data_IF_782174415261
#
_entry.id   IF_782174415261
#
_cell.length_a   1.000
_cell.length_b   1.000
_cell.length_c   1.000
_cell.angle_alpha   90.00
_cell.angle_beta   90.00
_cell.angle_gamma   90.00
#
_symmetry.space_group_name_H-M   'P 1'
#
loop_
_entity.id
_entity.type
_entity.pdbx_description
1 polymer ?
#
# COMPACT_ATOMS: atom_id res chain seq x y z
N UNK A 1 -8.64 2.21 11.02
CA UNK A 1 -7.11 1.54 11.48
C UNK A 1 -6.00 3.02 11.57
N UNK A 2 -5.48 3.09 12.94
CA UNK A 2 -4.83 3.64 13.08
C UNK A 2 -3.31 3.65 12.12
N UNK A 3 -2.38 4.72 11.11
CA UNK A 3 -1.42 5.11 10.42
C UNK A 3 -0.33 4.53 11.47
N UNK A 4 0.24 3.53 11.01
CA UNK A 4 1.58 2.84 11.52
C UNK A 4 2.43 3.98 11.13
N UNK A 5 3.34 4.78 12.36
CA UNK A 5 4.32 5.43 12.46
C UNK A 5 5.19 5.38 11.71
N UNK A 6 5.93 4.27 10.97
CA UNK A 6 6.66 3.87 9.84
C UNK A 6 5.59 4.67 8.67
N UNK A 7 4.52 4.73 8.30
CA UNK A 7 3.96 5.01 7.10
C UNK A 7 3.85 6.21 7.12
N UNK A 8 3.89 6.87 8.04
CA UNK A 8 3.18 8.59 8.29
C UNK A 8 3.61 9.22 7.37
N UNK A 9 5.02 9.29 6.65
CA UNK A 9 5.42 9.92 5.71
C UNK A 9 4.81 9.73 4.30
N UNK A 10 4.08 8.67 4.04
CA UNK A 10 3.44 8.54 2.91
C UNK A 10 2.09 9.51 2.46
N UNK A 11 2.05 9.71 3.80
CA UNK A 11 0.88 10.83 3.85
C UNK A 11 0.67 12.40 3.39
N UNK A 12 0.05 13.00 3.22
CA UNK A 12 0.65 14.85 3.22
C UNK A 12 0.42 15.43 4.72
N UNK A 13 0.70 16.19 4.24
CA UNK A 13 1.07 16.88 6.16
C UNK A 13 -0.33 17.58 6.49
N UNK A 14 -1.30 17.87 5.81
CA UNK A 14 -2.74 18.12 5.82
C UNK A 14 -3.63 16.76 6.09
N UNK A 15 -3.01 15.59 5.96
CA UNK A 15 -3.84 14.31 5.83
C UNK A 15 -5.04 14.63 7.32
N UNK A 16 -5.46 15.61 8.25
CA UNK A 16 -6.02 15.12 9.29
C UNK A 16 -7.12 15.74 8.54
N UNK A 17 -6.59 16.76 8.03
CA UNK A 17 -7.97 17.97 7.25
C UNK A 17 -8.24 17.12 5.95
N UNK A 18 -7.79 16.24 5.05
CA UNK A 18 -8.11 15.88 3.92
C UNK A 18 -9.25 15.02 4.40
N UNK A 19 -8.32 14.32 5.46
CA UNK A 19 -9.23 13.10 6.02
C UNK A 19 -10.74 13.40 6.77
N UNK A 20 -10.68 14.42 7.27
CA UNK A 20 -12.11 15.31 7.76
C UNK A 20 -13.24 15.61 7.23
N UNK A 21 -12.78 16.30 5.70
CA UNK A 21 -13.17 17.02 4.47
C UNK A 21 -13.77 15.22 3.70
N UNK A 22 -12.93 13.88 3.46
CA UNK A 22 -14.09 13.27 2.92
C UNK A 22 -14.85 12.82 3.90
N UNK A 23 -14.81 12.67 5.63
CA UNK A 23 -15.35 12.08 6.31
C UNK A 23 -16.94 12.79 6.32
N UNK A 24 -16.43 14.37 7.13
CA UNK A 24 -17.65 14.57 7.52
C UNK A 24 -17.81 15.61 6.56
N UNK A 25 -17.10 16.24 5.95
CA UNK A 25 -17.48 17.25 4.52
C UNK A 25 -18.67 16.36 3.34
N UNK A 26 -18.19 15.91 2.71
CA UNK A 26 -18.46 15.40 1.61
C UNK A 26 -19.31 14.20 2.01
N UNK A 27 -18.60 12.93 2.76
CA UNK A 27 -20.03 11.81 3.30
C UNK A 27 -20.55 12.53 4.38
N UNK A 28 -21.02 13.71 4.59
CA UNK A 28 -21.70 13.85 5.61
C UNK A 28 -22.07 12.89 7.06
N UNK A 29 -20.36 12.55 7.08
CA UNK A 29 -21.10 11.24 8.46
C UNK A 29 -21.53 10.53 8.48
N UNK A 30 -21.49 9.47 7.09
CA UNK A 30 -22.39 8.52 6.94
C UNK A 30 -21.27 7.59 5.91
N UNK A 31 -21.14 6.47 5.76
CA UNK A 31 -20.49 5.38 5.03
C UNK A 31 -21.13 5.70 3.71
N UNK A 32 -20.20 5.81 2.81
CA UNK A 32 -20.11 6.07 1.11
C UNK A 32 -20.77 4.90 0.58
N UNK A 33 -20.50 3.44 1.23
CA UNK A 33 -20.70 2.22 0.80
C UNK A 33 -22.37 1.58 1.08
N UNK A 34 -22.26 1.72 2.98
CA UNK A 34 -23.37 1.02 3.49
C UNK A 34 -24.27 2.30 4.13
N UNK A 35 -23.84 3.64 3.98
CA UNK A 35 -24.68 4.47 4.88
C UNK A 35 -25.32 4.73 6.19
N UNK A 36 -24.42 3.45 6.97
CA UNK A 36 -24.12 3.56 8.55
C UNK A 36 -23.69 4.91 9.07
N UNK A 37 -24.13 5.58 10.31
CA UNK A 37 -23.62 7.07 10.76
C UNK A 37 -22.83 7.18 11.21
N UNK A 38 -21.50 7.84 11.77
CA UNK A 38 -20.45 7.66 12.97
C UNK A 38 -20.78 8.16 13.84
N UNK A 39 -20.12 7.50 14.83
CA UNK A 39 -20.15 7.40 15.90
C UNK A 39 -21.61 6.73 17.03
N UNK A 40 -22.62 6.52 15.90
CA UNK A 40 -24.08 6.22 16.26
C UNK A 40 -23.84 4.51 16.85
N UNK A 41 -24.24 3.92 17.48
CA UNK A 41 -24.82 2.45 17.72
C UNK A 41 -25.94 1.94 16.64
N UNK A 42 -25.55 1.04 15.70
CA UNK A 42 -26.24 0.42 15.12
C UNK A 42 -27.06 -1.45 14.78
N UNK A 43 -27.81 -1.64 14.90
CA UNK A 43 -28.38 -3.05 15.61
C UNK A 43 -27.96 -3.76 13.68
N UNK A 44 -27.50 -4.40 13.99
CA UNK A 44 -27.20 -5.29 12.83
C UNK A 44 -27.55 -7.12 12.92
N UNK A 45 -27.66 -7.83 11.80
CA UNK A 45 -27.66 -9.57 11.80
C UNK A 45 -26.75 -9.87 11.36
N UNK A 46 -25.51 -9.60 10.89
CA UNK A 46 -24.11 -9.85 11.27
C UNK A 46 -23.73 -10.30 9.84
N UNK A 47 -25.00 -10.99 9.20
CA UNK A 47 -24.78 -10.96 7.32
C UNK A 47 -24.72 -9.47 6.86
N UNK A 48 -24.75 -8.50 7.39
CA UNK A 48 -24.86 -7.35 6.82
C UNK A 48 -25.98 -6.13 6.33
N UNK A 49 -27.37 -6.89 7.34
CA UNK A 49 -28.46 -6.14 7.36
C UNK A 49 -28.46 -5.55 8.55
N UNK A 50 -28.71 -3.95 8.70
CA UNK A 50 -29.08 -2.78 9.80
C UNK A 50 -30.00 -2.37 9.82
N UNK A 51 -30.34 -1.96 11.06
CA UNK A 51 -31.36 -1.37 11.15
C UNK A 51 -31.02 0.70 10.81
N UNK A 52 -31.33 0.95 10.24
CA UNK A 52 -31.51 2.88 9.49
C UNK A 52 -32.58 3.14 10.46
N UNK A 53 -32.08 3.36 11.94
CA UNK A 53 -33.19 4.47 13.07
C UNK A 53 -33.82 5.76 12.17
N UNK A 54 -32.87 6.19 11.18
CA UNK A 54 -33.27 7.76 10.67
C UNK A 54 -34.18 7.42 9.82
N UNK A 55 -34.29 6.33 9.02
CA UNK A 55 -35.27 6.16 7.94
C UNK A 55 -36.50 4.77 8.65
N UNK A 56 -36.61 4.58 9.71
CA UNK A 56 -36.89 3.47 10.13
C UNK A 56 -37.21 2.55 9.47
N UNK A 57 -36.30 1.72 9.16
CA UNK A 57 -36.10 0.80 8.03
C UNK A 57 -35.02 -0.12 8.17
N UNK A 58 -35.11 -1.31 7.71
CA UNK A 58 -33.89 -2.28 7.37
C UNK A 58 -33.09 -2.01 6.06
N UNK A 59 -31.64 -2.04 6.16
CA UNK A 59 -31.10 -1.48 5.04
C UNK A 59 -29.77 -3.16 4.66
N UNK A 60 -29.50 -3.52 3.66
CA UNK A 60 -28.79 -4.66 3.37
C UNK A 60 -27.12 -3.75 3.60
N UNK A 61 -26.21 -4.60 3.20
CA UNK A 61 -24.76 -4.74 3.65
C UNK A 61 -24.06 -3.46 2.60
N UNK A 62 -25.24 -2.97 1.48
CA UNK A 62 -24.89 -1.49 0.44
C UNK A 62 -25.34 -0.65 1.00
N UNK A 63 -26.54 -0.63 2.12
CA UNK A 63 -26.90 0.46 2.62
C UNK A 63 -28.38 0.84 1.75
N UNK A 64 -28.59 -0.04 0.52
CA UNK A 64 -30.31 -0.58 0.15
C UNK A 64 -31.07 -0.94 1.24
N UNK A 65 -32.43 -0.40 0.52
CA UNK A 65 -33.71 -0.86 1.67
C UNK A 65 -33.51 -2.42 1.12
N UNK A 66 -33.94 -3.24 2.87
CA UNK A 66 -34.02 -4.82 2.61
C UNK A 66 -35.13 -5.28 3.35
N UNK A 67 -35.74 -5.99 3.09
CA UNK A 67 -36.75 -6.98 3.94
C UNK A 67 -36.40 -6.86 5.65
N UNK A 68 -37.14 -6.66 5.91
CA UNK A 68 -37.30 -7.02 7.66
C UNK A 68 -36.81 -8.64 7.73
N UNK A 69 -35.81 -8.75 8.69
CA UNK A 69 -35.85 -9.91 9.10
C UNK A 69 -37.42 -10.48 9.94
N UNK A 70 -37.29 -11.81 9.55
CA UNK A 70 -38.53 -12.55 10.21
C UNK A 70 -38.70 -13.03 12.04
N UNK A 71 -39.75 -13.60 12.23
CA UNK A 71 -39.29 -14.00 13.51
C UNK A 71 -37.96 -13.91 14.37
N UNK A 72 -37.99 -14.00 15.67
CA UNK A 72 -36.79 -14.34 16.75
C UNK A 72 -35.16 -12.99 16.38
N UNK A 73 -36.00 -12.25 15.68
CA UNK A 73 -35.07 -10.86 15.17
C UNK A 73 -34.15 -10.32 16.54
N UNK A 74 -35.08 -10.55 17.86
CA UNK A 74 -33.85 -9.78 18.97
C UNK A 74 -32.92 -11.03 19.72
N UNK A 75 -33.08 -11.91 19.20
CA UNK A 75 -31.82 -13.56 19.42
C UNK A 75 -30.48 -13.25 19.16
N UNK A 76 -30.74 -12.49 17.54
CA UNK A 76 -29.73 -12.59 16.45
C UNK A 76 -28.73 -11.11 16.20
N UNK A 77 -29.81 -10.46 16.66
CA UNK A 77 -28.90 -9.20 16.66
C UNK A 77 -28.03 -8.21 17.34
N UNK A 78 -26.87 -7.72 16.88
CA UNK A 78 -26.39 -7.62 17.45
C UNK A 78 -25.77 -5.98 17.71
N UNK A 79 -25.18 -5.19 18.18
CA UNK A 79 -25.20 -3.78 18.51
C UNK A 79 -23.80 -3.40 18.08
N UNK A 80 -23.35 -2.63 17.20
CA UNK A 80 -21.84 -2.12 17.02
C UNK A 80 -21.90 -1.00 16.89
N UNK A 81 -20.92 -0.30 17.34
CA UNK A 81 -20.48 1.60 17.54
C UNK A 81 -19.86 1.35 16.13
N UNK A 82 -20.91 2.52 15.42
CA UNK A 82 -19.30 2.95 14.38
C UNK A 82 -18.81 3.86 13.98
N UNK A 83 -17.54 3.84 13.59
CA UNK A 83 -16.92 4.43 13.38
C UNK A 83 -16.28 4.53 11.60
N UNK A 84 -16.38 5.44 11.48
CA UNK A 84 -15.61 5.80 9.93
C UNK A 84 -14.54 6.10 9.82
N UNK A 85 -13.59 5.69 8.64
CA UNK A 85 -12.53 6.03 8.48
C UNK A 85 -12.42 6.42 6.71
N UNK A 86 -11.27 6.98 6.87
CA UNK A 86 -10.83 7.41 5.17
C UNK A 86 -10.09 6.16 4.68
N UNK A 87 -10.06 5.86 3.34
CA UNK A 87 -9.56 4.71 2.95
C UNK A 87 -9.88 4.91 2.01
N UNK A 88 -8.03 4.63 0.91
CA UNK A 88 -7.60 4.72 -0.22
C UNK A 88 -8.42 3.42 -1.22
N UNK A 89 -8.90 4.11 -2.40
CA UNK A 89 -9.72 2.59 -3.10
C UNK A 89 -8.64 1.83 -3.51
N UNK A 90 -7.75 2.40 -4.05
CA UNK A 90 -6.44 1.62 -4.82
C UNK A 90 -5.75 0.58 -3.61
N UNK A 91 -5.78 0.83 -2.73
CA UNK A 91 -5.29 0.41 -1.08
C UNK A 91 -3.74 1.35 -1.63
N UNK A 92 -3.23 2.01 -2.43
CA UNK A 92 -2.15 3.06 -2.05
C UNK A 92 -2.16 4.28 -1.08
N UNK A 93 -1.04 4.11 -0.30
CA UNK A 93 -1.10 5.58 0.49
C UNK A 93 -0.97 6.60 0.54
N UNK A 94 -0.25 6.37 -0.91
CA UNK A 94 0.29 7.98 -1.78
C UNK A 94 -0.53 8.63 -2.52
N UNK A 95 -1.31 7.79 -3.37
CA UNK A 95 -2.48 8.49 -4.30
C UNK A 95 -3.87 9.17 -3.34
N UNK A 96 -3.77 10.34 -2.89
CA UNK A 96 -4.37 11.18 -2.39
C UNK A 96 -5.30 11.92 -2.76
N UNK A 97 -5.67 11.96 -4.10
CA UNK A 97 -6.91 12.38 -5.02
C UNK A 97 -8.05 11.96 -4.26
N UNK A 98 -8.60 12.93 -4.36
CA UNK A 98 -10.40 13.11 -3.68
C UNK A 98 -11.07 11.63 -4.16
N UNK A 99 -10.90 11.70 -5.26
CA UNK A 99 -11.46 10.38 -6.26
C UNK A 99 -11.10 8.93 -5.69
N UNK A 100 -9.86 9.12 -5.30
CA UNK A 100 -9.22 7.79 -5.09
C UNK A 100 -9.72 7.20 -2.82
N UNK A 101 -10.18 8.27 -2.09
CA UNK A 101 -10.45 8.26 -1.21
C UNK A 101 -11.89 8.14 -1.04
N UNK A 102 -12.23 7.10 0.12
CA UNK A 102 -13.48 7.16 0.47
C UNK A 102 -13.82 7.16 2.19
N UNK A 103 -15.33 7.59 2.30
CA UNK A 103 -15.53 7.49 4.04
C UNK A 103 -16.28 6.09 4.05
N UNK A 104 -15.58 5.02 5.02
CA UNK A 104 -15.97 3.90 5.03
C UNK A 104 -15.71 3.80 6.71
N UNK A 105 -16.86 2.98 7.39
CA UNK A 105 -17.44 2.37 8.05
C UNK A 105 -16.70 0.88 8.59
N UNK A 106 -15.81 0.37 9.70
CA UNK A 106 -14.72 -0.70 10.26
C UNK A 106 -15.56 -1.75 9.37
N UNK A 107 -16.57 -1.90 8.75
CA UNK A 107 -17.27 -3.43 8.49
C UNK A 107 -16.49 -3.17 6.63
N UNK A 108 -17.15 -2.01 6.34
CA UNK A 108 -16.70 -1.56 4.99
C UNK A 108 -15.30 -1.83 4.47
N UNK A 109 -14.59 -0.98 5.44
CA UNK A 109 -13.53 -0.91 5.87
C UNK A 109 -12.58 -2.23 5.52
N UNK A 110 -12.99 -3.49 6.29
CA UNK A 110 -12.13 -4.52 6.70
C UNK A 110 -12.32 -5.14 5.23
N UNK A 111 -13.69 -4.97 4.47
CA UNK A 111 -14.06 -6.10 3.80
C UNK A 111 -13.30 -5.88 1.79
N UNK A 112 -13.58 -4.12 2.05
CA UNK A 112 -12.46 -3.67 1.09
C UNK A 112 -10.93 -4.13 1.33
N UNK A 113 -10.63 -4.43 2.34
CA UNK A 113 -8.57 -4.30 2.79
C UNK A 113 -8.67 -5.82 2.39
N UNK A 114 -9.81 -6.74 2.85
CA UNK A 114 -9.52 -7.97 2.78
C UNK A 114 -8.54 -8.83 2.23
N UNK A 115 -8.54 -8.22 0.31
CA UNK A 115 -7.55 -9.13 -0.27
C UNK A 115 -6.15 -8.71 -0.28
N UNK A 116 -6.08 -7.14 -0.15
CA UNK A 116 -4.83 -6.67 -0.08
C UNK A 116 -3.93 -7.29 1.63
N UNK A 117 -4.77 -7.26 2.36
CA UNK A 117 -4.52 -8.00 3.56
C UNK A 117 -4.34 -9.17 3.65
N UNK A 118 -4.63 -10.10 2.85
CA UNK A 118 -4.10 -11.40 2.83
C UNK A 118 -3.09 -11.47 2.20
N UNK A 119 -2.58 -10.57 0.82
CA UNK A 119 -1.92 -10.78 -0.24
C UNK A 119 -0.72 -10.10 1.12
N UNK A 120 -0.41 -9.05 1.90
CA UNK A 120 0.92 -8.87 2.62
C UNK A 120 0.77 -9.85 3.42
N UNK A 121 -0.14 -10.42 4.15
CA UNK A 121 0.49 -11.52 5.24
C UNK A 121 0.95 -12.62 4.65
N UNK A 122 0.42 -13.06 3.65
CA UNK A 122 1.05 -14.04 2.67
C UNK A 122 2.62 -13.73 2.17
N UNK A 123 2.85 -12.28 2.03
CA UNK A 123 3.81 -12.04 1.12
C UNK A 123 4.94 -12.04 3.05
N UNK A 124 4.71 -11.10 3.72
CA UNK A 124 5.12 -10.98 5.07
C UNK A 124 5.69 -12.52 5.83
N UNK A 125 4.46 -13.82 5.45
CA UNK A 125 4.98 -14.94 5.84
C UNK A 125 6.79 -15.65 4.60
N UNK A 126 6.12 -14.93 3.37
CA UNK A 126 7.15 -15.70 2.73
C UNK A 126 8.21 -15.03 2.84
N UNK A 127 8.38 -13.65 3.13
CA UNK A 127 9.79 -12.64 3.32
C UNK A 127 10.66 -13.53 4.30
N UNK A 128 9.88 -13.75 5.54
CA UNK A 128 10.42 -14.08 7.15
C UNK A 128 10.92 -15.55 6.55
N UNK A 129 9.81 -16.70 5.46
CA UNK A 129 10.76 -17.66 5.81
C UNK A 129 12.11 -17.65 4.89
N UNK A 130 11.85 -16.91 3.51
CA UNK A 130 13.60 -16.96 2.92
C UNK A 130 13.89 -16.24 3.38
N UNK A 131 14.44 -14.72 4.25
CA UNK A 131 15.33 -14.81 5.26
C UNK A 131 16.19 -15.44 6.13
N UNK A 132 15.13 -16.41 6.75
CA UNK A 132 15.25 -17.51 7.63
C UNK A 132 16.26 -18.65 7.11
N UNK A 133 16.12 -18.90 5.33
CA UNK A 133 16.55 -19.65 4.65
C UNK A 133 17.74 -19.20 4.44
N UNK A 134 18.01 -18.34 3.45
CA UNK A 134 19.00 -17.78 3.45
C UNK A 134 20.00 -17.82 4.56
N UNK A 135 19.91 -17.43 5.64
CA UNK A 135 20.36 -17.36 6.99
C UNK A 135 21.21 -18.43 7.53
N UNK A 136 20.66 -19.68 6.91
CA UNK A 136 21.21 -20.88 7.24
C UNK A 136 21.66 -21.21 6.40
N UNK A 137 21.54 -20.89 5.08
CA UNK A 137 22.37 -21.35 3.84
C UNK A 137 23.80 -20.73 4.32
N UNK A 138 23.95 -18.81 4.92
CA UNK A 138 24.88 -18.37 5.13
C UNK A 138 26.19 -19.09 6.30
N UNK A 139 24.61 -19.63 7.56
CA UNK A 139 26.00 -20.27 8.48
C UNK A 139 26.27 -21.89 8.38
N UNK A 140 25.96 -22.14 7.09
CA UNK A 140 26.24 -23.80 6.56
C UNK A 140 26.98 -23.73 5.09
N UNK A 141 27.69 -22.12 4.89
CA UNK A 141 28.55 -22.08 3.59
C UNK A 141 30.09 -22.45 4.34
N UNK A 142 30.93 -22.92 3.67
CA UNK A 142 32.33 -23.57 4.28
C UNK A 142 32.83 -22.20 4.06
N UNK A 143 33.46 -21.88 4.98
CA UNK A 143 34.75 -20.84 5.13
C UNK A 143 35.74 -21.34 4.13
N UNK A 144 35.50 -20.63 2.98
CA UNK A 144 36.62 -20.62 1.96
C UNK A 144 37.82 -20.12 2.53
N UNK A 145 38.77 -20.25 3.31
CA UNK A 145 39.83 -19.86 3.47
C UNK A 145 40.61 -19.61 1.93
N UNK A 146 40.69 -18.08 1.64
CA UNK A 146 41.57 -17.55 0.15
C UNK A 146 42.78 -17.95 0.31
N UNK A 147 42.78 -19.04 0.02
CA UNK A 147 44.47 -19.88 0.05
C UNK A 147 45.61 -18.99 -0.40
N UNK A 148 45.80 -17.50 0.29
CA UNK A 148 47.92 -17.21 0.59
C UNK A 148 47.02 -16.00 0.78
N UNK A 149 48.49 -15.81 1.88
CA UNK A 149 48.50 -14.10 1.87
C UNK A 149 48.92 -13.84 0.68
N UNK A 150 48.49 -12.39 0.38
CA UNK A 150 49.55 -12.13 -1.25
C UNK A 150 50.61 -11.81 -0.42
N UNK A 151 51.84 -12.51 -0.69
CA UNK A 151 53.08 -11.95 -0.18
C UNK A 151 53.33 -10.70 -1.03
N UNK A 152 53.69 -9.41 -0.06
CA UNK A 152 54.17 -8.29 -1.33
C UNK A 152 55.12 -8.32 -1.81
N UNK A 153 55.07 -8.96 -2.89
CA UNK A 153 55.95 -8.82 -3.88
C UNK A 153 55.67 -8.26 -5.06
N UNK A 154 56.31 -7.22 -5.05
CA UNK A 154 56.83 -6.13 -6.15
C UNK A 154 55.82 -5.46 -7.18
N UNK A 155 55.43 -4.19 -6.75
CA UNK A 155 54.36 -3.52 -8.03
C UNK A 155 54.67 -4.32 -9.52
N UNK A 156 53.91 -4.42 -10.05
CA UNK A 156 54.08 -4.49 -11.59
C UNK A 156 54.46 -3.75 -12.35
N UNK A 157 55.59 -3.94 -13.06
CA UNK A 157 56.29 -3.60 -13.99
C UNK A 157 55.34 -2.92 -14.70
N UNK A 158 55.07 -1.48 -15.31
CA UNK A 158 53.98 -0.68 -15.82
C UNK A 158 55.48 -0.89 -16.70
N UNK A 159 55.01 -1.79 -18.04
CA UNK A 159 55.43 -1.48 -19.21
C UNK A 159 55.60 -0.09 -19.89
N UNK A 160 56.50 0.75 -19.82
CA UNK A 160 56.88 1.99 -20.36
C UNK A 160 55.90 1.89 -21.75
N UNK A 161 55.04 2.53 -22.04
CA UNK A 161 54.47 2.65 -22.99
C UNK A 161 55.11 3.44 -24.08
N UNK A 162 55.57 3.01 -25.22
CA UNK A 162 56.36 4.58 -25.99
C UNK A 162 55.32 5.14 -26.45
N UNK A 163 55.56 6.62 -25.80
CA UNK A 163 55.14 7.55 -26.48
C UNK A 163 54.63 7.83 -27.69
N UNK A 164 53.98 7.43 -28.02
CA UNK A 164 53.70 7.73 -29.96
C UNK A 164 53.07 9.55 -29.97
N UNK A 165 54.47 10.10 -31.06
CA UNK A 165 54.22 11.77 -30.72
C UNK A 165 53.13 12.18 -31.31
N UNK A 166 52.39 13.05 -30.72
CA UNK A 166 51.47 14.13 -30.84
C UNK A 166 51.50 14.67 -32.50
N UNK A 167 51.07 13.80 -33.64
CA UNK A 167 50.79 15.33 -34.64
C UNK A 167 49.57 16.05 -34.37
N UNK A 168 49.67 17.58 -34.45
CA UNK A 168 48.69 18.17 -34.47
C UNK A 168 47.93 18.01 -35.87
N UNK A 169 46.66 18.41 -35.75
CA UNK A 169 46.27 18.33 -36.64
C UNK A 169 44.30 19.38 -35.89
N UNK A 170 44.63 20.91 -35.84
CA UNK A 170 43.68 21.32 -35.84
C UNK A 170 42.26 21.06 -36.58
N UNK A 171 40.68 21.32 -36.52
CA UNK A 171 40.16 22.18 -36.92
C UNK A 171 38.31 20.84 -36.88
N UNK A 172 37.91 20.92 -36.22
CA UNK A 172 36.48 22.05 -36.35
C UNK A 172 35.18 21.29 -37.11
N UNK A 173 34.10 21.01 -36.40
CA UNK A 173 32.54 20.92 -37.30
C UNK A 173 31.94 20.10 -36.21
N UNK A 174 30.48 20.83 -35.85
CA UNK A 174 29.63 20.64 -35.24
C UNK A 174 28.99 19.01 -35.76
N UNK A 175 28.45 17.74 -35.04
CA UNK A 175 27.50 17.40 -34.84
C UNK A 175 26.67 17.26 -34.04
N UNK A 176 25.66 17.86 -34.19
CA UNK A 176 24.24 17.16 -33.02
C UNK A 176 23.77 16.11 -32.31
N UNK A 177 23.00 16.44 -31.55
CA UNK A 177 23.03 15.58 -30.19
C UNK A 177 21.45 14.63 -31.16
N UNK A 178 21.47 13.08 -31.42
CA UNK A 178 20.26 12.54 -31.70
C UNK A 178 19.72 12.62 -30.61
N UNK A 179 18.05 12.74 -30.94
CA UNK A 179 17.05 12.32 -29.80
C UNK A 179 17.19 11.21 -29.29
N UNK A 180 16.89 10.60 -27.92
CA UNK A 180 16.54 9.45 -27.44
C UNK A 180 15.13 9.13 -27.70
N UNK A 181 14.38 8.45 -28.32
CA UNK A 181 13.23 8.03 -28.19
C UNK A 181 13.09 6.63 -27.55
N UNK A 182 12.30 6.29 -26.52
CA UNK A 182 12.20 4.95 -25.33
C UNK A 182 11.12 4.26 -26.14
N UNK A 183 11.53 2.60 -26.11
CA UNK A 183 10.71 1.68 -26.44
C UNK A 183 9.30 1.45 -25.72
N UNK A 184 8.16 1.57 -26.04
CA UNK A 184 7.13 0.89 -25.36
C UNK A 184 7.44 -0.54 -25.45
N UNK A 185 6.89 -1.35 -23.96
CA UNK A 185 6.84 -2.57 -24.08
C UNK A 185 5.67 -2.81 -22.89
N UNK A 186 4.50 -3.17 -24.17
CA UNK A 186 3.58 -4.06 -24.06
C UNK A 186 3.12 -4.85 -25.33
N UNK A 187 3.68 -6.04 -25.03
CA UNK A 187 2.61 -6.95 -25.78
C UNK A 187 2.82 -8.61 -24.59
#
# INVERSE_FOLDING_TARGET
MPIMAEHRWLYPIDWPELSKLIRFGRAKGRCEHCQRPHGRRVFHLGDGRWWDADRRQWRDGRGRRARAPGAGVAAIVRVTRVFIACAHLNHDPTDNAARNLAALCQRCHMIHDAAEHRRRRWLNAYRRRALGDFLVAIERMPVVTVGRPITRGSPPAWAETPQAARSDARQAGDRAVPDRAAPDLLA
#
